data_IF_953174498470
#
_entry.id   IF_953174498470
#
_cell.length_a   1.000
_cell.length_b   1.000
_cell.length_c   1.000
_cell.angle_alpha   90.00
_cell.angle_beta   90.00
_cell.angle_gamma   90.00
#
_symmetry.space_group_name_H-M   'P 1'
#
loop_
_entity.id
_entity.type
_entity.pdbx_description
1 polymer ?
#
# COMPACT_ATOMS: atom_id res chain seq x y z
N UNK A 1 -21.38 7.85 19.92
CA UNK A 1 -20.21 6.36 20.83
C UNK A 1 -19.08 6.88 20.41
N UNK A 2 -18.32 7.48 20.64
CA UNK A 2 -17.04 8.20 20.06
C UNK A 2 -16.37 7.32 21.12
N UNK A 3 -15.89 6.25 20.19
CA UNK A 3 -14.80 4.94 20.66
C UNK A 3 -13.46 5.89 19.59
N UNK A 4 -12.61 5.66 20.21
CA UNK A 4 -11.44 5.83 19.50
C UNK A 4 -11.21 4.06 18.80
N UNK A 5 -11.02 3.24 17.58
CA UNK A 5 -11.05 2.04 17.04
C UNK A 5 -9.94 2.53 16.79
N UNK A 6 -8.65 1.89 17.41
CA UNK A 6 -7.32 1.98 17.61
C UNK A 6 -7.22 -0.34 17.25
N UNK A 7 -6.69 -0.07 15.78
CA UNK A 7 -6.17 -1.56 15.33
C UNK A 7 -4.39 -1.15 15.29
N UNK A 8 -4.32 -1.96 16.55
CA UNK A 8 -2.71 -1.98 16.78
C UNK A 8 -2.01 -3.15 16.39
N UNK A 9 -1.21 -3.11 15.31
CA UNK A 9 -0.78 -4.88 15.26
C UNK A 9 0.09 -5.57 16.64
N UNK A 10 0.81 -6.44 15.97
CA UNK A 10 1.87 -7.10 17.16
C UNK A 10 3.15 -6.70 17.04
N UNK A 11 3.71 -6.00 15.73
CA UNK A 11 4.68 -5.26 15.91
C UNK A 11 4.93 -4.29 16.68
N UNK A 12 3.73 -3.58 16.63
CA UNK A 12 3.36 -2.33 17.62
C UNK A 12 3.52 -2.22 18.87
N UNK A 13 2.67 -3.67 19.48
CA UNK A 13 2.71 -4.06 20.69
C UNK A 13 4.38 -4.38 21.17
N UNK A 14 4.86 -5.16 20.36
CA UNK A 14 6.46 -5.59 20.68
C UNK A 14 7.39 -4.26 21.07
N UNK A 15 6.96 -3.43 20.07
CA UNK A 15 8.22 -1.97 20.15
C UNK A 15 7.67 -1.34 21.72
N UNK A 16 6.97 -1.22 22.21
CA UNK A 16 5.80 -0.16 23.31
C UNK A 16 6.25 -1.78 24.56
N UNK A 17 6.06 -2.99 24.50
CA UNK A 17 6.11 -3.95 25.46
C UNK A 17 5.25 -4.35 26.35
N UNK A 18 4.50 -3.08 26.65
CA UNK A 18 3.19 -2.64 28.02
C UNK A 18 2.47 -1.97 27.29
N UNK A 19 0.89 -1.98 26.85
CA UNK A 19 -0.19 -0.87 27.20
C UNK A 19 -0.35 -0.68 28.54
N UNK A 20 -0.74 0.55 28.87
CA UNK A 20 -1.63 0.70 30.12
C UNK A 20 -2.92 2.11 30.47
N UNK A 21 -4.13 1.47 30.63
CA UNK A 21 -4.79 2.31 30.65
C UNK A 21 -5.37 3.04 31.64
N UNK A 22 -5.57 3.84 32.19
CA UNK A 22 -6.15 4.64 33.64
C UNK A 22 -7.46 5.43 33.66
N UNK A 23 -8.42 4.70 34.10
CA UNK A 23 -9.95 4.94 34.19
C UNK A 23 -10.02 5.74 35.35
N UNK A 24 -9.16 6.29 36.60
CA UNK A 24 -9.12 7.58 37.52
C UNK A 24 -9.90 8.53 37.32
N UNK A 25 -9.50 9.45 36.30
CA UNK A 25 -10.27 10.19 35.27
C UNK A 25 -11.25 10.55 34.65
N UNK A 26 -12.19 11.41 34.64
CA UNK A 26 -13.70 11.35 33.86
C UNK A 26 -12.91 10.60 32.22
N UNK A 27 -11.65 11.08 32.22
CA UNK A 27 -11.58 10.58 30.45
C UNK A 27 -10.74 10.09 30.65
N UNK A 28 -10.41 8.32 30.05
CA UNK A 28 -9.50 7.34 29.94
C UNK A 28 -8.34 7.83 29.53
N UNK A 29 -6.81 7.75 30.19
CA UNK A 29 -6.04 7.77 29.84
C UNK A 29 -4.84 6.48 29.27
N UNK A 30 -4.21 6.27 28.02
CA UNK A 30 -3.35 5.60 27.46
C UNK A 30 -2.52 5.95 27.43
N UNK A 31 -1.65 4.39 27.03
CA UNK A 31 0.07 4.95 27.66
C UNK A 31 0.70 3.65 26.87
N UNK A 32 2.00 3.55 26.54
CA UNK A 32 2.41 2.84 25.91
C UNK A 32 3.76 2.60 25.99
N UNK A 33 4.31 1.72 26.80
CA UNK A 33 6.01 2.07 27.87
C UNK A 33 5.26 2.85 28.59
N UNK A 34 6.52 3.85 28.59
CA UNK A 34 6.49 4.46 29.40
C UNK A 34 6.00 6.08 28.68
N UNK A 35 4.97 6.33 27.38
CA UNK A 35 4.81 7.16 26.34
C UNK A 35 3.60 7.45 26.42
N UNK A 36 2.86 8.47 26.77
CA UNK A 36 1.08 8.51 26.46
C UNK A 36 0.76 8.45 24.83
N UNK A 37 -0.31 7.84 24.20
CA UNK A 37 -0.59 7.77 23.15
C UNK A 37 -0.78 8.97 22.61
N UNK A 38 -1.14 10.36 23.10
CA UNK A 38 -1.07 11.66 22.75
C UNK A 38 0.54 12.03 21.78
N UNK A 39 1.50 11.32 22.10
CA UNK A 39 3.07 11.30 21.75
C UNK A 39 3.32 10.65 20.59
N UNK A 40 2.25 9.35 20.57
CA UNK A 40 2.99 8.45 19.67
C UNK A 40 2.39 8.99 18.51
N UNK A 41 3.52 9.15 17.50
CA UNK A 41 2.85 9.44 16.46
C UNK A 41 3.42 8.36 15.32
N UNK A 42 2.52 8.13 14.65
CA UNK A 42 2.57 7.11 13.03
C UNK A 42 4.11 7.59 13.18
N UNK A 43 5.26 6.34 13.31
CA UNK A 43 6.56 5.96 12.17
C UNK A 43 6.19 6.01 10.91
N UNK A 44 6.27 7.51 10.46
CA UNK A 44 6.52 7.38 9.30
C UNK A 44 7.99 6.82 8.80
N UNK A 45 8.13 5.73 8.00
CA UNK A 45 9.32 5.23 7.82
C UNK A 45 9.47 6.32 6.76
N UNK A 46 10.60 7.21 7.07
CA UNK A 46 10.83 8.08 5.98
C UNK A 46 12.14 7.08 5.51
N UNK A 47 11.82 6.25 5.06
CA UNK A 47 12.63 5.71 3.99
C UNK A 47 12.38 6.15 3.14
N UNK A 48 13.94 6.87 2.70
CA UNK A 48 14.49 7.41 2.00
C UNK A 48 14.74 6.52 0.45
N UNK A 49 13.89 6.01 0.43
CA UNK A 49 13.74 4.87 -0.96
C UNK A 49 13.37 5.99 -2.45
N UNK A 50 14.18 6.28 -3.46
CA UNK A 50 14.05 6.77 -4.57
C UNK A 50 12.68 6.38 -4.91
N UNK A 51 11.47 6.59 -5.03
CA UNK A 51 10.40 6.75 -5.67
C UNK A 51 10.37 6.78 -6.75
N UNK A 52 9.94 5.89 -7.63
CA UNK A 52 9.69 6.58 -9.57
C UNK A 52 8.49 6.09 -9.72
N UNK A 53 7.64 6.88 -10.28
CA UNK A 53 6.40 7.24 -11.40
C UNK A 53 6.60 5.47 -12.25
N UNK A 54 5.35 4.94 -12.48
CA UNK A 54 5.25 3.69 -12.85
C UNK A 54 4.10 3.90 -13.97
N UNK A 55 4.69 3.79 -15.16
CA UNK A 55 3.37 4.63 -16.25
C UNK A 55 3.18 2.80 -17.36
N UNK A 56 1.53 3.69 -17.67
CA UNK A 56 1.49 2.61 -18.73
C UNK A 56 2.50 2.67 -20.36
N UNK A 57 2.92 1.55 -20.71
CA UNK A 57 3.35 1.40 -22.18
C UNK A 57 2.61 1.25 -23.02
N UNK A 58 1.09 1.21 -23.12
CA UNK A 58 0.29 1.13 -23.94
C UNK A 58 -1.13 1.87 -23.94
N UNK A 59 -1.83 1.95 -24.49
CA UNK A 59 -3.03 2.15 -24.36
C UNK A 59 -4.05 0.71 -23.78
N UNK A 60 -5.00 1.30 -23.31
CA UNK A 60 -5.58 -0.08 -22.86
C UNK A 60 -7.27 0.42 -22.27
N UNK A 61 -8.05 -0.10 -23.13
CA UNK A 61 -9.82 0.02 -22.25
C UNK A 61 -9.97 -1.38 -21.44
N UNK A 62 -10.34 -1.20 -20.13
CA UNK A 62 -11.06 -1.88 -19.71
C UNK A 62 -12.06 -2.12 -18.92
N UNK A 63 -12.71 -3.17 -19.23
CA UNK A 63 -14.33 -3.21 -18.97
C UNK A 63 -15.01 -3.12 -17.63
N UNK A 64 -16.32 -2.87 -17.54
CA UNK A 64 -16.85 -2.29 -16.34
C UNK A 64 -16.52 -3.98 -15.09
N UNK A 65 -16.01 -3.47 -14.05
CA UNK A 65 -15.62 -3.95 -12.80
C UNK A 65 -15.26 -5.83 -13.13
N UNK A 66 -14.08 -5.43 -14.12
CA UNK A 66 -12.87 -6.45 -14.58
C UNK A 66 -11.25 -5.95 -14.71
N UNK A 67 -10.66 -6.94 -14.49
CA UNK A 67 -9.24 -6.59 -14.59
C UNK A 67 -8.03 -7.01 -15.80
N UNK A 68 -7.56 -6.07 -16.07
CA UNK A 68 -6.75 -6.09 -17.17
C UNK A 68 -5.53 -5.91 -16.62
N UNK A 69 -4.48 -6.78 -17.62
CA UNK A 69 -3.03 -6.85 -17.18
C UNK A 69 -2.76 -5.35 -18.16
N UNK A 70 -2.11 -4.44 -17.74
CA UNK A 70 -1.32 -3.36 -18.61
C UNK A 70 -0.26 -3.56 -18.18
N UNK A 71 0.66 -3.26 -19.58
CA UNK A 71 2.17 -3.21 -19.56
C UNK A 71 2.77 -1.56 -19.15
N UNK A 72 3.73 -1.78 -18.44
CA UNK A 72 4.18 -0.87 -17.40
C UNK A 72 6.05 -0.51 -17.90
N UNK A 73 6.17 0.71 -17.93
CA UNK A 73 7.42 0.81 -17.83
C UNK A 73 7.73 1.62 -16.52
N UNK A 74 9.20 0.87 -15.70
CA UNK A 74 9.76 2.13 -14.74
C UNK A 74 10.33 2.19 -14.94
N UNK A 75 11.32 3.89 -15.09
CA UNK A 75 12.35 4.47 -15.23
C UNK A 75 13.21 3.51 -14.35
N UNK A 76 14.59 3.26 -13.96
CA UNK A 76 15.51 2.27 -13.43
C UNK A 76 15.42 2.36 -12.11
N UNK A 77 15.15 1.49 -11.50
CA UNK A 77 14.94 1.21 -9.94
C UNK A 77 15.45 0.13 -9.61
N UNK A 78 16.98 0.49 -8.73
CA UNK A 78 17.66 -0.93 -8.19
C UNK A 78 16.90 -1.39 -7.16
N UNK A 79 15.92 -2.42 -7.09
CA UNK A 79 15.90 -3.26 -5.39
C UNK A 79 15.15 -4.47 -6.10
N UNK A 80 15.89 -4.99 -5.40
CA UNK A 80 15.27 -6.84 -5.73
C UNK A 80 13.79 -6.80 -5.16
N UNK A 81 12.69 -6.05 -4.67
CA UNK A 81 11.69 -5.78 -4.08
C UNK A 81 11.06 -4.25 -4.19
N UNK A 82 9.89 -4.14 -4.68
CA UNK A 82 9.22 -2.94 -4.54
C UNK A 82 7.69 -2.85 -3.87
N UNK A 83 7.90 -1.84 -3.01
CA UNK A 83 5.73 -1.52 -2.65
C UNK A 83 5.64 -0.60 -3.89
N UNK A 84 4.41 -1.30 -4.30
CA UNK A 84 3.74 -0.25 -5.04
C UNK A 84 2.84 0.55 -4.62
N UNK A 85 2.37 1.68 -4.91
CA UNK A 85 1.82 2.52 -4.25
C UNK A 85 0.66 3.22 -5.24
N UNK A 86 -0.53 2.85 -5.09
CA UNK A 86 -1.63 2.95 -6.55
C UNK A 86 -2.04 4.67 -6.83
N UNK A 87 -2.34 5.10 -7.87
CA UNK A 87 -2.37 6.79 -7.79
C UNK A 87 -3.58 6.97 -7.42
N UNK A 88 -3.57 7.54 -5.89
CA UNK A 88 -4.76 8.12 -5.43
C UNK A 88 -5.61 9.08 -6.76
N UNK A 89 -5.11 9.35 -7.52
CA UNK A 89 -6.12 10.91 -8.26
C UNK A 89 -5.98 9.63 -9.42
N UNK A 90 -6.00 8.61 -10.20
CA UNK A 90 -6.74 7.64 -10.93
C UNK A 90 -7.72 6.73 -10.46
N UNK A 91 -7.97 6.34 -9.48
CA UNK A 91 -8.78 5.98 -8.61
C UNK A 91 -9.98 7.12 -8.21
N UNK A 92 -9.79 8.20 -8.06
CA UNK A 92 -10.84 9.12 -8.13
C UNK A 92 -10.99 9.88 -9.21
N UNK A 93 -10.31 9.79 -10.43
CA UNK A 93 -11.16 10.38 -11.58
C UNK A 93 -11.35 9.40 -12.55
N UNK A 94 -11.05 7.98 -12.28
CA UNK A 94 -11.29 7.03 -12.96
C UNK A 94 -12.33 5.89 -12.65
N UNK A 95 -12.14 5.40 -11.30
CA UNK A 95 -12.56 4.67 -10.59
C UNK A 95 -11.96 3.40 -11.00
N UNK A 96 -10.33 3.51 -11.67
CA UNK A 96 -9.32 2.16 -11.61
C UNK A 96 -8.71 2.47 -10.42
N UNK A 97 -7.91 1.12 -10.27
CA UNK A 97 -6.71 1.34 -9.51
C UNK A 97 -5.97 -0.46 -9.47
N UNK A 98 -4.40 -0.14 -9.52
CA UNK A 98 -3.58 -1.58 -9.31
C UNK A 98 -3.80 -1.97 -7.82
N UNK A 99 -4.69 -1.46 -6.84
CA UNK A 99 -4.38 -1.89 -5.59
C UNK A 99 -2.64 -1.46 -4.97
N UNK A 100 -2.43 -1.52 -3.99
CA UNK A 100 -0.96 -1.70 -3.06
C UNK A 100 -0.74 -3.18 -3.57
N UNK A 101 0.34 -3.40 -3.98
CA UNK A 101 1.17 -4.66 -4.06
C UNK A 101 2.34 -4.69 -3.74
N UNK A 102 2.75 -6.08 -3.32
CA UNK A 102 4.53 -6.17 -3.44
C UNK A 102 5.17 -6.68 -4.74
N UNK A 103 5.52 -6.34 -5.47
CA UNK A 103 6.42 -6.25 -6.67
C UNK A 103 7.79 -6.81 -6.43
N UNK A 104 8.02 -8.12 -7.31
CA UNK A 104 9.56 -8.65 -7.30
C UNK A 104 10.13 -7.04 -8.49
N UNK A 105 11.68 -7.55 -8.49
CA UNK A 105 12.55 -6.68 -9.51
C UNK A 105 12.53 -6.39 -10.87
N UNK A 106 11.29 -7.60 -11.55
CA UNK A 106 11.05 -7.09 -12.69
C UNK A 106 9.80 -7.10 -13.55
N UNK A 107 9.12 -5.90 -12.64
CA UNK A 107 7.29 -5.50 -13.30
C UNK A 107 7.48 -4.81 -14.84
N UNK A 108 6.98 -6.36 -15.69
CA UNK A 108 6.65 -5.87 -17.17
C UNK A 108 5.17 -5.83 -17.06
N UNK A 109 4.30 -5.71 -16.11
CA UNK A 109 3.02 -5.56 -16.28
C UNK A 109 2.47 -5.15 -14.84
N UNK A 110 1.37 -4.06 -14.97
CA UNK A 110 0.19 -4.36 -13.42
C UNK A 110 -1.15 -4.53 -13.64
N UNK A 111 -1.83 -5.82 -13.21
CA UNK A 111 -3.21 -5.97 -12.54
C UNK A 111 -3.55 -4.38 -12.22
N UNK A 112 -4.50 -3.60 -13.66
CA UNK A 112 -5.70 -2.55 -13.23
C UNK A 112 -6.81 -3.11 -13.28
N UNK A 113 -7.23 -2.86 -11.80
CA UNK A 113 -8.69 -3.39 -11.64
C UNK A 113 -9.81 -2.32 -12.18
N UNK A 114 -10.87 -1.63 -12.66
CA UNK A 114 -11.76 -1.12 -12.68
C UNK A 114 -13.14 -1.67 -12.05
N UNK A 115 -13.56 -0.19 -10.83
CA UNK A 115 -14.14 -0.60 -9.80
C UNK A 115 -15.65 -0.03 -10.55
N UNK A 116 -15.70 0.50 -11.82
CA UNK A 116 -16.91 1.49 -12.19
C UNK A 116 -17.88 0.71 -12.78
N UNK A 117 -19.15 0.81 -13.53
CA UNK A 117 -19.69 0.01 -13.84
C UNK A 117 -20.04 0.50 -15.55
N UNK A 118 -18.66 1.10 -16.02
CA UNK A 118 -18.71 1.61 -17.61
C UNK A 118 -17.17 1.18 -17.64
N UNK A 119 -17.36 1.21 -19.15
CA UNK A 119 -15.63 0.72 -19.65
C UNK A 119 -14.56 1.75 -19.19
N UNK A 120 -13.13 1.68 -19.30
CA UNK A 120 -12.53 3.14 -18.89
C UNK A 120 -11.18 3.06 -19.70
N UNK A 121 -11.08 3.58 -20.46
CA UNK A 121 -10.08 4.30 -21.17
C UNK A 121 -8.32 4.54 -20.65
N UNK A 122 -7.85 4.07 -20.48
CA UNK A 122 -6.26 4.59 -20.40
C UNK A 122 -5.23 4.62 -21.25
N UNK A 123 -4.87 5.84 -21.22
CA UNK A 123 -3.91 6.44 -23.00
C UNK A 123 -2.73 5.49 -22.07
N UNK A 124 -1.64 5.22 -22.98
CA UNK A 124 -0.29 5.08 -23.08
C UNK A 124 0.61 6.70 -21.72
N UNK A 125 1.41 6.12 -21.06
CA UNK A 125 1.93 7.88 -20.57
C UNK A 125 1.31 7.71 -19.23
N UNK A 126 -0.13 7.37 -18.69
CA UNK A 126 -0.63 7.22 -17.93
C UNK A 126 0.04 7.24 -16.45
N UNK A 127 0.28 8.00 -15.31
CA UNK A 127 0.78 7.46 -14.22
C UNK A 127 -0.04 6.51 -13.22
N UNK A 128 0.43 5.27 -13.32
CA UNK A 128 -0.13 3.89 -12.70
C UNK A 128 -0.40 4.42 -11.05
N UNK A 129 0.77 4.75 -10.52
CA UNK A 129 1.30 5.10 -9.73
C UNK A 129 2.77 5.05 -9.01
N UNK A 130 3.39 5.15 -7.75
CA UNK A 130 4.93 5.26 -7.75
C UNK A 130 4.95 4.01 -6.89
N UNK A 131 6.00 3.20 -7.38
CA UNK A 131 7.05 1.80 -7.15
C UNK A 131 8.38 2.75 -5.91
N UNK A 132 8.49 2.19 -4.71
CA UNK A 132 9.77 2.37 -3.93
C UNK A 132 10.06 0.71 -3.92
N UNK A 133 11.88 1.23 -3.37
CA UNK A 133 12.66 -0.45 -3.08
C UNK A 133 11.98 -0.75 -1.88
N UNK A 134 12.03 -1.79 -1.93
CA UNK A 134 11.48 -2.54 -0.48
C UNK A 134 12.53 -3.69 0.40
N UNK A 135 12.92 -3.17 1.54
CA UNK A 135 14.09 -4.06 1.82
C UNK A 135 13.68 -4.26 3.01
N UNK A 136 12.14 -4.95 3.43
CA UNK A 136 11.76 -6.04 4.49
C UNK A 136 11.84 -6.96 3.91
N UNK A 137 12.11 -8.18 5.00
CA UNK A 137 11.41 -9.44 4.52
C UNK A 137 10.52 -9.81 4.22
N UNK A 138 10.75 -10.51 2.74
CA UNK A 138 9.35 -10.62 1.89
C UNK A 138 9.71 -11.96 2.39
N UNK A 139 8.65 -12.38 3.05
CA UNK A 139 8.34 -13.99 3.29
C UNK A 139 7.42 -14.56 2.13
N UNK A 140 7.80 -15.49 1.60
CA UNK A 140 6.94 -16.26 0.03
C UNK A 140 6.03 -17.53 0.84
N UNK A 141 5.05 -16.70 1.08
CA UNK A 141 3.80 -18.07 1.13
C UNK A 141 3.67 -19.00 0.37
N UNK A 142 4.54 -19.75 0.70
CA UNK A 142 4.39 -21.41 -0.47
C UNK A 142 3.50 -21.82 -0.42
N UNK A 143 2.46 -21.73 -1.64
CA UNK A 143 0.84 -22.05 -1.69
C UNK A 143 1.68 -23.65 -2.31
N UNK A 144 2.26 -24.75 -1.09
CA UNK A 144 2.14 -25.41 -1.60
C UNK A 144 0.82 -26.51 -2.17
N UNK A 145 1.01 -26.72 -3.36
CA UNK A 145 -0.13 -27.43 -4.32
C UNK A 145 0.90 -28.61 -3.90
N UNK A 146 0.02 -29.28 -3.17
CA UNK A 146 0.05 -30.68 -3.16
C UNK A 146 -0.63 -31.40 -4.38
N UNK A 147 0.56 -31.94 -5.24
CA UNK A 147 -0.13 -33.28 -6.23
C UNK A 147 -1.08 -34.13 -5.88
#
# INVERSE_FOLDING_TARGET
MDGIDLILGNDFLKQYGKVQIDYREPKASITFGDQPLAVITSQRTDHTTRSVKLISNNDVTIPSFSVANVGTVAPALQAENFCFNPSGQLLETKGVSVGHALLAAKVTFVSLANLTSTSVWIPKGTTLGVVSGYDGEVLSCGLTTKE
#
